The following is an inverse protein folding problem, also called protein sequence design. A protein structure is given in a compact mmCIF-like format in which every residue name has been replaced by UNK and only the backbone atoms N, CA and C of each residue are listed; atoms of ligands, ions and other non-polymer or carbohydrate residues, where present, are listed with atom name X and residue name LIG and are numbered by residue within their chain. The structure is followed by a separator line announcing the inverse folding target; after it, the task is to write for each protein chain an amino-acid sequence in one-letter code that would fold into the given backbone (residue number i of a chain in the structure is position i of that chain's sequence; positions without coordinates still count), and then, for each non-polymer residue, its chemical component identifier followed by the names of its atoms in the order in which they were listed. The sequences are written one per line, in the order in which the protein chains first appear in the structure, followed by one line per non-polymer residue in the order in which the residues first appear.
data_IF_509981844187
#
_entry.id   IF_509981844187
#
_cell.length_a   1.000
_cell.length_b   1.000
_cell.length_c   1.000
_cell.angle_alpha   90.00
_cell.angle_beta   90.00
_cell.angle_gamma   90.00
#
_symmetry.space_group_name_H-M   'P 1'
#
loop_
_entity.id
_entity.type
_entity.pdbx_description
1 polymer ?
#
# COMPACT_ATOMS: atom_id res chain seq x y z
N UNK A 1 5.49 -98.41 -18.03
CA UNK A 1 5.31 -97.64 -19.63
C UNK A 1 4.10 -96.81 -19.63
N UNK A 2 3.56 -95.81 -19.24
CA UNK A 2 2.49 -94.95 -19.61
C UNK A 2 2.57 -93.70 -20.07
N UNK A 3 1.21 -93.58 -20.71
CA UNK A 3 1.79 -92.76 -21.99
C UNK A 3 1.40 -90.87 -21.75
N UNK A 4 1.77 -90.29 -22.55
CA UNK A 4 2.09 -88.59 -21.99
C UNK A 4 0.45 -88.01 -22.25
N UNK A 5 0.23 -87.15 -21.11
CA UNK A 5 -0.43 -86.27 -21.02
C UNK A 5 -1.52 -85.45 -22.12
N UNK A 6 -2.60 -85.03 -22.33
CA UNK A 6 -2.56 -83.93 -22.94
C UNK A 6 -3.88 -82.80 -22.34
N UNK A 7 -3.21 -81.27 -22.00
CA UNK A 7 -3.80 -80.35 -21.25
C UNK A 7 -5.35 -80.47 -21.32
N UNK A 8 -5.56 -80.12 -20.55
CA UNK A 8 -7.39 -79.12 -21.10
C UNK A 8 -6.94 -78.04 -21.72
N UNK A 9 -8.04 -77.66 -22.41
CA UNK A 9 -8.63 -76.77 -23.22
C UNK A 9 -9.40 -75.49 -22.56
N UNK A 10 -8.08 -74.34 -22.43
CA UNK A 10 -8.06 -73.11 -21.87
C UNK A 10 -9.57 -72.21 -22.38
N UNK A 11 -10.98 -71.59 -21.92
CA UNK A 11 -11.77 -71.09 -22.51
C UNK A 11 -11.28 -69.88 -22.56
N UNK A 12 -11.75 -69.19 -23.98
CA UNK A 12 -11.69 -67.87 -24.31
C UNK A 12 -11.79 -66.56 -23.23
N UNK A 13 -10.59 -66.31 -23.03
CA UNK A 13 -10.57 -64.83 -22.29
C UNK A 13 -12.12 -63.51 -23.16
N UNK A 14 -12.84 -63.73 -22.12
CA UNK A 14 -13.65 -62.39 -22.29
C UNK A 14 -13.02 -61.10 -22.20
N UNK A 15 -12.62 -60.31 -23.39
CA UNK A 15 -12.00 -59.09 -24.06
C UNK A 15 -13.35 -58.08 -23.72
N UNK A 16 -13.40 -58.03 -22.60
CA UNK A 16 -14.55 -56.49 -22.91
C UNK A 16 -13.49 -55.55 -22.23
N UNK A 17 -13.42 -55.09 -23.77
CA UNK A 17 -13.29 -53.57 -24.32
C UNK A 17 -14.12 -52.62 -23.54
N UNK A 18 -13.73 -51.60 -22.60
CA UNK A 18 -13.98 -50.55 -22.31
C UNK A 18 -14.40 -49.92 -22.90
N UNK A 19 -15.87 -49.79 -23.52
CA UNK A 19 -15.83 -48.60 -24.34
C UNK A 19 -15.52 -47.05 -23.72
N UNK A 20 -14.87 -46.19 -24.64
CA UNK A 20 -14.46 -45.07 -24.23
C UNK A 20 -15.52 -43.65 -24.14
N UNK A 21 -16.75 -44.08 -23.34
CA UNK A 21 -17.81 -43.65 -23.00
C UNK A 21 -17.53 -41.95 -22.37
N UNK A 22 -15.99 -41.75 -22.35
CA UNK A 22 -15.67 -40.44 -22.07
C UNK A 22 -15.58 -39.59 -22.99
N UNK A 23 -15.46 -40.40 -24.31
CA UNK A 23 -14.95 -38.90 -25.39
C UNK A 23 -15.79 -38.44 -25.95
N UNK A 24 -17.60 -38.77 -26.05
CA UNK A 24 -18.86 -38.03 -26.25
C UNK A 24 -18.83 -36.70 -24.89
N UNK A 25 -18.87 -36.93 -23.77
CA UNK A 25 -18.58 -36.28 -22.72
C UNK A 25 -18.23 -35.21 -22.86
N UNK A 26 -16.67 -35.44 -23.14
CA UNK A 26 -15.73 -34.24 -23.19
C UNK A 26 -16.19 -33.27 -24.60
N UNK A 27 -16.34 -34.31 -25.46
CA UNK A 27 -16.70 -33.01 -26.70
C UNK A 27 -17.72 -32.13 -26.46
N UNK A 28 -18.99 -32.96 -25.72
CA UNK A 28 -20.78 -32.00 -25.49
C UNK A 28 -20.25 -31.14 -24.87
N UNK A 29 -18.89 -31.10 -23.35
CA UNK A 29 -18.71 -30.15 -22.70
C UNK A 29 -17.56 -28.86 -23.28
N UNK A 30 -16.82 -29.36 -24.40
CA UNK A 30 -15.81 -28.42 -25.26
C UNK A 30 -17.31 -27.78 -26.38
N UNK A 31 -17.87 -28.36 -26.85
CA UNK A 31 -19.03 -27.37 -27.43
C UNK A 31 -19.97 -26.84 -26.82
N UNK A 32 -20.02 -26.71 -25.66
CA UNK A 32 -21.02 -25.97 -24.63
C UNK A 32 -19.79 -24.80 -24.51
N UNK A 33 -18.71 -25.14 -24.19
CA UNK A 33 -17.79 -24.26 -23.77
C UNK A 33 -17.65 -22.89 -24.84
N UNK A 34 -17.17 -23.43 -26.19
CA UNK A 34 -17.24 -22.83 -27.25
C UNK A 34 -18.49 -21.94 -27.62
N UNK A 35 -19.26 -22.60 -27.26
CA UNK A 35 -20.79 -22.19 -27.96
C UNK A 35 -21.02 -20.83 -26.82
N UNK A 36 -21.04 -20.84 -25.46
CA UNK A 36 -20.69 -19.81 -24.53
C UNK A 36 -19.43 -18.88 -24.53
N UNK A 37 -18.47 -19.08 -25.61
CA UNK A 37 -17.40 -17.74 -25.63
C UNK A 37 -18.23 -17.10 -27.14
N UNK A 38 -18.80 -18.04 -28.15
CA UNK A 38 -19.38 -17.33 -29.32
C UNK A 38 -20.70 -16.24 -28.81
N UNK A 39 -21.65 -16.58 -27.81
CA UNK A 39 -22.55 -15.98 -27.52
C UNK A 39 -22.28 -14.95 -26.03
N UNK A 40 -21.33 -14.68 -25.99
CA UNK A 40 -20.93 -13.94 -25.51
C UNK A 40 -21.02 -13.92 -23.48
N UNK A 41 -21.97 -15.23 -23.35
CA UNK A 41 -21.67 -15.66 -22.11
C UNK A 41 -20.97 -16.17 -21.26
N UNK A 42 -19.89 -15.81 -21.27
CA UNK A 42 -18.26 -15.77 -20.51
C UNK A 42 -18.31 -14.52 -19.83
N UNK A 43 -18.96 -14.26 -19.04
CA UNK A 43 -18.59 -13.33 -17.60
C UNK A 43 -17.58 -14.12 -17.00
N UNK A 44 -16.04 -14.50 -17.35
CA UNK A 44 -15.45 -14.34 -16.78
C UNK A 44 -15.42 -13.22 -15.25
N UNK A 45 -15.66 -13.22 -14.42
CA UNK A 45 -15.58 -12.35 -13.41
C UNK A 45 -14.33 -12.12 -13.61
N UNK A 46 -13.77 -11.34 -14.21
CA UNK A 46 -12.90 -9.85 -14.28
C UNK A 46 -13.61 -9.11 -13.08
N UNK A 47 -13.24 -9.56 -12.06
CA UNK A 47 -13.19 -8.24 -10.84
C UNK A 47 -12.51 -6.93 -11.32
N UNK A 48 -13.05 -6.26 -12.69
CA UNK A 48 -11.87 -5.03 -12.82
C UNK A 48 -11.87 -4.60 -11.06
N UNK A 49 -11.02 -4.77 -10.62
CA UNK A 49 -10.50 -3.67 -9.53
C UNK A 49 -11.34 -2.81 -9.81
N UNK A 50 -12.37 -2.33 -9.15
CA UNK A 50 -12.88 -0.78 -9.31
C UNK A 50 -12.31 0.16 -8.00
N UNK A 51 -11.10 -0.38 -7.67
CA UNK A 51 -10.59 0.17 -6.46
C UNK A 51 -11.12 -0.12 -5.53
N UNK A 52 -11.17 0.78 -4.33
CA UNK A 52 -11.66 0.28 -2.84
C UNK A 52 -12.87 1.22 -2.84
N UNK A 53 -13.38 0.53 -1.57
CA UNK A 53 -14.73 1.18 -0.79
C UNK A 53 -14.38 1.63 0.25
N UNK A 54 -15.45 2.82 0.80
CA UNK A 54 -15.48 3.64 1.83
C UNK A 54 -15.73 2.90 3.12
N UNK A 55 -16.01 1.64 2.89
CA UNK A 55 -15.93 0.83 3.95
C UNK A 55 -14.50 0.00 4.63
N UNK A 56 -14.21 -0.35 3.65
CA UNK A 56 -13.36 -0.90 3.35
C UNK A 56 -11.58 -0.28 3.78
N UNK A 57 -11.85 1.34 3.06
CA UNK A 57 -10.67 1.98 3.86
C UNK A 57 -11.08 2.42 5.22
N UNK A 58 -12.05 2.69 5.62
CA UNK A 58 -12.62 2.76 7.32
C UNK A 58 -12.29 1.16 7.90
N UNK A 59 -12.35 0.39 7.61
CA UNK A 59 -11.71 -0.59 8.52
C UNK A 59 -10.64 -1.08 8.41
N UNK A 60 -9.79 -0.23 7.88
CA UNK A 60 -8.31 -0.05 8.06
C UNK A 60 -7.78 0.80 9.18
N UNK A 61 -8.95 1.39 10.23
CA UNK A 61 -8.49 2.73 11.28
C UNK A 61 -7.87 3.91 10.58
N UNK A 62 -7.89 4.19 9.44
CA UNK A 62 -7.08 5.25 8.60
C UNK A 62 -7.57 6.68 10.21
N UNK A 63 -6.08 7.34 10.15
CA UNK A 63 -5.74 8.33 11.24
C UNK A 63 -6.41 9.58 11.15
N UNK A 64 -7.10 10.40 11.79
CA UNK A 64 -7.69 11.64 11.70
C UNK A 64 -6.58 13.07 11.38
N UNK A 65 -6.82 13.96 11.01
CA UNK A 65 -5.69 15.02 10.85
C UNK A 65 -6.57 16.27 11.06
N UNK A 66 -6.60 16.68 12.03
CA UNK A 66 -7.12 18.20 12.72
C UNK A 66 -6.56 19.72 11.82
N UNK A 67 -5.62 19.53 11.85
CA UNK A 67 -4.73 20.83 11.47
C UNK A 67 -3.93 21.73 12.43
N UNK A 68 -3.89 21.02 13.07
CA UNK A 68 -3.53 21.62 14.55
C UNK A 68 -2.07 21.75 14.13
N UNK A 69 -0.94 23.05 14.78
CA UNK A 69 0.14 23.49 14.33
C UNK A 69 1.46 22.57 14.05
N UNK A 70 1.99 22.56 12.90
CA UNK A 70 3.33 22.50 12.53
C UNK A 70 4.06 20.87 12.99
N UNK A 71 3.25 20.09 12.45
CA UNK A 71 3.11 19.38 12.95
C UNK A 71 3.35 18.12 12.01
N UNK A 72 4.76 17.27 12.49
CA UNK A 72 5.09 16.21 11.69
C UNK A 72 4.59 15.45 11.29
N UNK A 73 3.40 15.32 11.94
CA UNK A 73 2.29 14.78 11.76
C UNK A 73 1.52 14.70 10.47
N UNK A 74 1.49 15.58 10.09
CA UNK A 74 1.07 15.55 8.60
C UNK A 74 1.65 14.81 7.30
N UNK A 75 3.14 14.98 7.53
CA UNK A 75 4.01 13.80 6.41
C UNK A 75 3.57 12.40 6.77
N UNK A 76 3.61 12.32 8.03
CA UNK A 76 3.30 10.89 9.02
C UNK A 76 1.64 10.59 8.33
N UNK A 77 0.69 11.37 8.36
CA UNK A 77 -0.81 11.20 8.30
C UNK A 77 -0.73 10.87 6.48
N UNK A 78 -0.26 11.82 5.96
CA UNK A 78 0.22 11.00 4.21
C UNK A 78 0.50 9.62 4.14
N UNK A 79 2.02 9.26 4.44
CA UNK A 79 2.30 7.98 4.49
C UNK A 79 1.99 7.13 5.04
N UNK A 80 0.39 7.22 6.17
CA UNK A 80 -0.32 6.16 7.09
C UNK A 80 -1.69 6.21 5.71
N UNK A 81 -2.03 6.83 5.23
CA UNK A 81 -3.09 7.02 4.75
C UNK A 81 -2.69 6.29 3.15
N UNK A 82 -1.33 6.45 2.56
CA UNK A 82 -0.99 6.14 1.36
C UNK A 82 -0.82 4.54 1.38
N UNK A 83 -0.46 4.34 2.22
CA UNK A 83 -0.41 2.65 2.94
C UNK A 83 -1.31 1.86 2.74
N UNK A 84 -2.87 2.35 3.47
CA UNK A 84 -4.02 1.81 3.13
C UNK A 84 -4.24 2.01 1.75
N UNK A 85 -4.30 2.82 1.20
CA UNK A 85 -4.90 3.25 -0.05
C UNK A 85 -4.08 2.08 -1.18
N UNK A 86 -2.81 2.10 -0.43
CA UNK A 86 -1.77 0.64 -1.36
C UNK A 86 -2.54 -0.36 -1.36
N UNK A 87 -2.45 -0.85 -0.24
CA UNK A 87 -3.01 -1.93 0.64
C UNK A 87 -4.44 -2.44 -0.51
N UNK A 88 -5.27 -1.52 -0.37
CA UNK A 88 -6.76 -1.82 -0.81
C UNK A 88 -7.09 -1.20 -2.36
N UNK A 89 -5.89 -1.01 -3.05
CA UNK A 89 -5.65 -0.65 -4.42
C UNK A 89 -6.50 0.32 -4.51
N UNK A 90 -7.05 1.30 -3.65
CA UNK A 90 -7.76 2.64 -4.42
C UNK A 90 -7.20 2.78 -5.58
N UNK A 91 -8.59 3.66 -6.61
CA UNK A 91 -8.03 4.83 -7.26
C UNK A 91 -8.02 6.09 -7.12
N UNK A 92 -7.02 7.13 -7.92
CA UNK A 92 -6.80 8.33 -7.21
C UNK A 92 -8.42 9.05 -7.48
N UNK A 93 -8.97 8.89 -7.82
CA UNK A 93 -10.69 9.49 -7.17
C UNK A 93 -11.06 9.41 -6.52
N UNK A 94 -10.85 7.93 -5.65
CA UNK A 94 -10.98 7.32 -4.12
C UNK A 94 -10.08 7.88 -3.62
N UNK A 95 -9.21 8.30 -3.37
CA UNK A 95 -7.82 8.89 -2.55
C UNK A 95 -8.16 9.78 -1.62
N UNK A 96 -8.49 10.96 -3.29
CA UNK A 96 -8.65 12.51 -2.26
C UNK A 96 -10.00 12.33 -1.38
N UNK A 97 -10.93 11.37 -2.12
CA UNK A 97 -12.78 11.23 -1.74
C UNK A 97 -12.50 11.47 -0.24
N UNK A 98 -11.49 10.13 0.02
CA UNK A 98 -11.10 9.00 1.65
C UNK A 98 -10.48 9.83 2.65
N UNK A 99 -9.47 10.65 1.61
CA UNK A 99 -8.32 11.37 2.93
C UNK A 99 -8.91 12.63 3.35
N UNK A 100 -9.75 13.25 2.48
CA UNK A 100 -10.39 14.44 2.80
C UNK A 100 -11.62 14.45 3.80
N UNK A 101 -12.41 13.03 3.86
CA UNK A 101 -13.28 12.57 5.10
C UNK A 101 -12.48 12.70 5.92
N UNK A 102 -11.13 12.49 5.98
CA UNK A 102 -10.57 11.65 7.37
C UNK A 102 -10.12 13.39 8.10
N UNK A 103 -10.30 14.90 7.07
CA UNK A 103 -9.91 15.94 7.78
C UNK A 103 -10.73 16.26 8.59
N UNK A 104 -10.47 17.05 10.07
CA UNK A 104 -11.42 17.20 11.14
C UNK A 104 -10.69 18.73 11.00
N UNK A 105 -11.82 19.46 11.95
CA UNK A 105 -11.56 20.65 12.37
C UNK A 105 -11.10 21.43 11.95
N UNK A 106 -9.58 22.14 11.84
CA UNK A 106 -9.51 23.11 10.67
C UNK A 106 -8.84 22.84 9.44
N UNK A 107 -8.16 21.29 9.60
CA UNK A 107 -8.29 21.40 8.24
C UNK A 107 -9.16 20.97 7.18
N UNK A 108 -10.17 20.21 7.67
CA UNK A 108 -11.50 20.31 6.92
C UNK A 108 -11.81 21.54 6.09
N UNK A 109 -11.93 22.63 7.20
CA UNK A 109 -12.21 23.82 6.77
C UNK A 109 -11.14 24.44 5.88
N UNK A 110 -9.85 24.42 6.08
CA UNK A 110 -9.04 24.68 5.26
C UNK A 110 -9.31 23.84 3.57
N UNK A 111 -9.45 22.32 3.69
CA UNK A 111 -9.92 21.68 2.35
C UNK A 111 -10.93 22.17 1.85
N UNK A 112 -12.25 22.74 3.16
CA UNK A 112 -13.16 23.11 1.68
C UNK A 112 -13.49 24.17 0.73
N UNK A 113 -12.10 25.34 1.49
CA UNK A 113 -12.28 26.44 0.84
C UNK A 113 -11.16 26.43 -0.12
N UNK A 114 -10.12 25.57 0.11
CA UNK A 114 -8.76 25.73 -0.93
C UNK A 114 -9.06 24.76 -1.83
N UNK A 115 -10.28 23.80 -1.80
CA UNK A 115 -10.94 22.66 -2.70
C UNK A 115 -11.57 23.65 -4.04
N UNK A 116 -12.35 24.97 -3.25
CA UNK A 116 -12.89 25.61 -4.37
C UNK A 116 -12.05 26.38 -5.66
N UNK A 117 -11.03 26.97 -4.71
CA UNK A 117 -9.89 28.05 -5.77
C UNK A 117 -8.86 27.05 -6.79
N UNK A 118 -8.58 25.69 -5.77
CA UNK A 118 -8.09 24.64 -7.15
C UNK A 118 -8.97 24.42 -8.02
N UNK A 119 -10.04 24.07 -7.96
CA UNK A 119 -11.26 23.71 -9.18
C UNK A 119 -11.34 24.94 -9.93
N UNK A 120 -11.20 25.82 -9.76
CA UNK A 120 -11.41 27.24 -10.79
C UNK A 120 -9.49 27.32 -11.38
N UNK A 121 -8.93 26.63 -10.57
CA UNK A 121 -7.28 26.68 -11.42
C UNK A 121 -7.05 25.59 -12.57
N UNK A 122 -7.82 24.75 -12.23
CA UNK A 122 -7.81 23.10 -12.91
C UNK A 122 -8.67 23.21 -13.85
N UNK A 123 -10.22 23.78 -13.76
CA UNK A 123 -11.31 23.81 -14.17
C UNK A 123 -12.43 22.87 -14.01
N UNK A 124 -13.52 23.12 -13.71
CA UNK A 124 -14.63 22.69 -12.95
C UNK A 124 -14.88 20.77 -13.54
N UNK A 125 -14.55 20.38 -14.72
CA UNK A 125 -14.37 18.96 -14.91
C UNK A 125 -12.88 18.40 -15.04
N UNK A 126 -11.92 18.90 -14.19
CA UNK A 126 -11.06 18.39 -14.37
C UNK A 126 -10.69 17.50 -12.80
N UNK A 127 -10.76 16.03 -12.30
CA UNK A 127 -10.50 16.11 -11.02
C UNK A 127 -8.70 16.38 -10.50
N UNK A 128 -9.23 16.85 -9.14
CA UNK A 128 -8.27 16.77 -8.39
C UNK A 128 -7.22 15.70 -8.04
N UNK A 129 -6.18 15.42 -8.81
CA UNK A 129 -5.45 14.00 -8.27
C UNK A 129 -5.13 13.93 -7.03
N UNK A 130 -4.79 12.82 -6.62
CA UNK A 130 -3.88 12.61 -5.20
C UNK A 130 -2.95 13.15 -4.75
N UNK A 131 -1.63 13.11 -5.97
CA UNK A 131 -0.58 14.20 -6.20
C UNK A 131 -0.57 15.08 -5.96
N UNK A 132 -1.68 15.75 -6.53
CA UNK A 132 -1.86 17.35 -6.56
C UNK A 132 -2.51 17.71 -5.28
N UNK A 133 -3.38 16.83 -4.17
CA UNK A 133 -3.59 17.09 -3.45
C UNK A 133 -2.50 17.09 -1.98
N UNK A 134 -1.55 15.99 -2.21
CA UNK A 134 -0.78 15.89 -1.36
C UNK A 134 0.05 17.05 -1.06
N UNK A 135 0.67 17.32 -2.70
CA UNK A 135 1.29 18.67 -2.96
C UNK A 135 1.08 19.94 -2.06
N UNK A 136 -0.31 20.46 -2.30
CA UNK A 136 -1.16 21.62 -1.57
C UNK A 136 -1.06 21.34 -0.47
N UNK A 137 -1.36 20.06 -0.13
CA UNK A 137 -1.78 20.08 2.12
C UNK A 137 -0.29 19.89 2.54
N UNK A 138 0.87 19.48 1.89
CA UNK A 138 1.85 19.12 2.27
C UNK A 138 2.78 21.05 2.46
N UNK A 139 2.35 21.52 1.08
CA UNK A 139 2.63 23.12 1.44
C UNK A 139 2.12 24.13 1.97
N UNK A 140 0.98 23.96 2.80
CA UNK A 140 -0.18 24.03 3.19
C UNK A 140 0.67 23.80 5.56
N UNK A 141 0.68 22.58 5.19
CA UNK A 141 0.90 22.11 6.99
C UNK A 141 2.29 21.84 7.06
N UNK A 142 2.77 22.05 6.29
CA UNK A 142 4.48 21.11 6.30
C UNK A 142 5.60 22.01 5.03
N UNK A 143 5.22 23.51 5.76
CA UNK A 143 6.00 24.53 4.45
C UNK A 143 7.45 23.68 4.68
N UNK A 144 8.31 24.41 3.75
CA UNK A 144 10.01 24.12 3.72
C UNK A 144 10.71 25.18 4.56
N UNK A 145 9.65 26.19 5.70
CA UNK A 145 10.74 26.98 6.78
C UNK A 145 10.82 25.69 7.49
N UNK A 146 9.62 25.40 8.02
CA UNK A 146 9.21 23.90 9.02
C UNK A 146 10.52 23.01 9.26
N UNK A 147 10.32 22.52 7.87
CA UNK A 147 11.42 21.49 6.91
C UNK A 147 13.12 21.55 7.91
N UNK A 148 13.01 23.62 7.38
CA UNK A 148 14.55 23.77 7.55
C UNK A 148 14.53 23.71 9.06
N UNK A 149 13.63 24.30 10.00
CA UNK A 149 13.67 24.36 11.54
C UNK A 149 13.68 22.70 11.57
N UNK A 150 13.71 21.78 11.58
CA UNK A 150 13.59 20.33 11.95
C UNK A 150 15.19 20.13 11.39
N UNK A 151 15.61 20.31 10.46
CA UNK A 151 16.77 20.10 10.06
C UNK A 151 18.10 20.33 10.83
N UNK A 152 17.79 22.17 11.28
CA UNK A 152 18.45 22.61 12.20
C UNK A 152 18.68 22.08 13.39
N UNK A 153 17.23 21.49 13.89
CA UNK A 153 17.00 21.14 15.20
C UNK A 153 18.06 19.54 15.47
N UNK A 154 18.54 18.67 14.41
CA UNK A 154 18.63 17.66 13.66
C UNK A 154 20.21 18.03 13.98
N UNK A 155 20.64 19.38 13.51
CA UNK A 155 21.88 19.46 13.36
C UNK A 155 22.27 20.12 14.70
N UNK A 156 21.99 20.43 15.66
CA UNK A 156 22.35 20.87 17.12
C UNK A 156 21.48 19.95 18.03
N UNK A 157 21.27 18.50 17.64
CA UNK A 157 20.77 17.58 18.43
C UNK A 157 21.70 17.16 19.49
N UNK A 158 21.61 17.24 20.55
CA UNK A 158 22.44 16.31 21.58
C UNK A 158 21.55 15.33 22.65
N UNK A 159 22.22 14.87 23.58
CA UNK A 159 21.37 14.01 23.98
C UNK A 159 20.81 15.01 25.18
N UNK A 160 21.84 15.58 25.68
CA UNK A 160 21.17 16.38 26.64
C UNK A 160 20.53 16.07 28.25
N UNK A 161 19.72 16.29 28.18
CA UNK A 161 18.84 15.34 29.46
C UNK A 161 18.06 14.37 29.18
N UNK A 162 18.35 14.11 27.75
CA UNK A 162 17.41 12.49 27.64
C UNK A 162 18.12 11.13 27.82
N UNK A 163 16.88 10.43 27.95
CA UNK A 163 17.95 8.73 27.93
C UNK A 163 18.70 8.71 26.54
N UNK A 164 19.35 7.58 26.23
CA UNK A 164 20.29 7.22 25.18
C UNK A 164 18.89 6.35 24.23
N UNK A 165 17.70 5.60 24.66
CA UNK A 165 16.63 5.80 24.28
C UNK A 165 15.65 7.25 23.55
N UNK A 166 15.58 8.07 24.00
CA UNK A 166 14.30 9.13 23.59
C UNK A 166 15.46 9.87 22.49
N UNK A 167 17.01 9.96 23.42
CA UNK A 167 17.86 10.51 21.91
C UNK A 167 17.56 9.90 20.70
N UNK A 168 17.74 8.33 20.99
CA UNK A 168 17.66 7.35 19.35
C UNK A 168 16.12 7.38 18.42
N UNK A 169 15.62 7.77 19.31
CA UNK A 169 13.97 8.12 18.92
C UNK A 169 13.86 9.40 17.88
N UNK A 170 14.55 10.15 18.92
CA UNK A 170 14.36 11.95 18.48
C UNK A 170 15.30 12.01 17.07
N UNK A 171 16.48 11.49 16.89
CA UNK A 171 16.97 11.03 16.08
C UNK A 171 17.41 10.43 14.96
N UNK A 172 16.20 9.51 15.18
CA UNK A 172 15.28 8.93 14.05
C UNK A 172 14.67 9.67 13.17
N UNK A 173 13.64 9.92 14.27
CA UNK A 173 12.60 11.11 13.69
C UNK A 173 13.65 12.63 12.79
N UNK A 174 14.38 13.30 13.48
CA UNK A 174 15.10 14.17 12.73
C UNK A 174 15.54 14.03 11.73
N UNK A 175 15.81 13.02 11.42
CA UNK A 175 17.43 12.42 10.55
C UNK A 175 16.30 12.76 8.98
N UNK A 176 15.37 12.29 9.34
CA UNK A 176 14.86 12.31 7.53
C UNK A 176 15.19 14.19 6.79
N UNK A 177 15.02 15.01 7.55
CA UNK A 177 14.52 16.52 7.19
C UNK A 177 16.24 16.96 6.73
N UNK A 178 17.50 15.83 7.13
CA UNK A 178 18.48 16.00 7.01
C UNK A 178 19.38 15.22 6.70
N UNK A 179 19.24 14.36 5.45
CA UNK A 179 19.55 13.12 5.10
C UNK A 179 20.64 13.45 4.66
N UNK A 180 20.79 14.48 3.86
CA UNK A 180 22.37 15.01 3.05
C UNK A 180 23.77 15.42 4.23
N UNK A 181 23.12 15.27 5.44
CA UNK A 181 24.43 15.07 6.47
C UNK A 181 24.92 14.07 7.33
N UNK A 182 24.13 12.87 6.87
CA UNK A 182 23.97 11.34 7.24
C UNK A 182 23.99 10.49 6.15
N UNK A 183 25.10 10.89 4.76
CA UNK A 183 25.16 10.35 3.72
C UNK A 183 24.68 8.56 3.67
N UNK A 184 25.40 8.14 4.52
CA UNK A 184 25.70 6.83 4.92
C UNK A 184 25.71 6.34 6.20
N UNK A 185 25.74 5.22 6.93
CA UNK A 185 25.82 4.71 8.25
C UNK A 185 26.99 4.99 8.93
N UNK A 186 28.38 5.34 8.56
CA UNK A 186 29.37 5.54 8.79
C UNK A 186 29.02 6.98 9.58
N UNK A 187 28.67 8.20 8.56
CA UNK A 187 28.37 9.31 9.42
C UNK A 187 27.35 9.76 9.97
N UNK A 188 26.07 8.57 9.78
CA UNK A 188 24.85 8.42 10.40
C UNK A 188 25.60 8.04 11.86
N UNK A 189 26.24 7.07 12.25
CA UNK A 189 27.15 6.64 13.51
C UNK A 189 27.96 8.26 13.90
N UNK A 190 29.20 8.09 13.20
CA UNK A 190 29.84 9.47 14.18
C UNK A 190 28.98 10.73 14.64
N UNK A 191 27.59 10.89 13.63
CA UNK A 191 26.70 12.16 14.26
C UNK A 191 26.28 11.73 15.26
N UNK A 192 25.75 10.80 15.46
CA UNK A 192 24.85 9.81 16.86
C UNK A 192 25.65 9.84 18.09
N UNK A 193 26.78 9.57 17.55
CA UNK A 193 27.65 9.18 18.82
C UNK A 193 28.22 10.83 19.64
N UNK A 194 28.54 11.84 18.11
CA UNK A 194 29.35 13.02 18.72
C UNK A 194 28.00 13.80 19.62
N UNK A 195 26.63 13.34 19.47
CA UNK A 195 25.92 13.78 20.52
C UNK A 195 25.77 13.40 21.65
N UNK A 196 26.03 11.97 21.97
CA UNK A 196 25.97 11.65 23.19
C UNK A 196 26.57 12.10 24.50
N UNK A 197 26.34 12.54 25.81
CA UNK A 197 27.01 12.92 26.73
C UNK A 197 28.21 11.95 27.05
N UNK A 198 29.26 12.88 27.15
CA UNK A 198 30.75 12.99 27.66
C UNK A 198 30.89 11.71 28.49
N UNK A 199 29.87 11.08 29.61
CA UNK A 199 29.74 9.97 30.23
C UNK A 199 29.70 8.90 29.33
N UNK A 200 29.25 8.97 28.42
CA UNK A 200 28.71 7.65 27.96
C UNK A 200 29.65 7.26 26.82
N UNK A 201 30.18 8.35 25.98
CA UNK A 201 31.36 8.27 25.54
C UNK A 201 32.68 7.80 25.87
N UNK A 202 33.17 7.86 27.09
CA UNK A 202 34.32 7.72 27.53
C UNK A 202 34.20 6.54 28.33
N UNK A 203 33.33 5.47 28.03
CA UNK A 203 33.36 4.01 28.88
C UNK A 203 33.82 3.39 27.75
#
# INVERSE_FOLDING_TARGET
MAPRGRRPRVPPSENNTVQDDNSEVLAAAATRFFQRMVNGDMVVGRTTQVGCTLEQFSHQHPPTFDGRLNSIDAESWIDRIEQIFEVLYCTDDQKVKYATYHLTDMANKWWKSTRALVQLELGEAVPITWEHFKKIFLDHFFPQTLQESRARQFMDLTQGSMTVAQYATTFMELSRFASYLIPDEEKKAEKFERGLNRRIRER
#
